data_IF_606007256431
#
_entry.id   IF_606007256431
#
_cell.length_a   1.000
_cell.length_b   1.000
_cell.length_c   1.000
_cell.angle_alpha   90.00
_cell.angle_beta   90.00
_cell.angle_gamma   90.00
#
_symmetry.space_group_name_H-M   'P 1'
#
loop_
_entity.id
_entity.type
_entity.pdbx_description
1 polymer ?
#
# COMPACT_ATOMS: atom_id res chain seq x y z
N UNK A 1 20.78 -19.89 -16.18
CA UNK A 1 20.81 -18.49 -16.43
C UNK A 1 20.10 -17.76 -17.20
N UNK A 2 19.42 -18.65 -18.22
CA UNK A 2 18.64 -17.95 -19.11
C UNK A 2 17.26 -17.79 -19.01
N UNK A 3 16.18 -18.15 -17.92
CA UNK A 3 15.35 -18.30 -17.65
C UNK A 3 14.60 -16.82 -17.11
N UNK A 4 15.61 -16.41 -16.31
CA UNK A 4 15.08 -14.70 -16.02
C UNK A 4 15.60 -13.61 -16.92
N UNK A 5 16.19 -13.88 -17.65
CA UNK A 5 16.47 -12.74 -19.02
C UNK A 5 14.86 -12.71 -19.60
N UNK A 6 14.56 -14.11 -19.78
CA UNK A 6 13.81 -13.97 -20.93
C UNK A 6 12.17 -13.53 -20.11
N UNK A 7 12.19 -13.85 -18.95
CA UNK A 7 10.92 -13.09 -18.04
C UNK A 7 10.61 -11.40 -17.70
N UNK A 8 12.07 -11.09 -17.58
CA UNK A 8 12.05 -9.27 -17.65
C UNK A 8 11.84 -9.06 -18.94
N UNK A 9 12.24 -9.40 -20.08
CA UNK A 9 11.47 -9.28 -21.46
C UNK A 9 10.45 -9.43 -21.43
N UNK A 10 9.77 -9.94 -21.10
CA UNK A 10 7.68 -10.13 -20.88
C UNK A 10 7.49 -9.04 -19.90
N UNK A 11 7.66 -9.15 -19.09
CA UNK A 11 6.91 -7.49 -18.09
C UNK A 11 7.50 -6.73 -18.77
N UNK A 12 8.34 -6.40 -19.30
CA UNK A 12 8.50 -4.99 -20.65
C UNK A 12 7.68 -4.92 -21.78
N UNK A 13 7.10 -5.97 -21.76
CA UNK A 13 6.29 -5.76 -23.08
C UNK A 13 4.44 -5.37 -22.28
N UNK A 14 4.35 -5.64 -21.55
CA UNK A 14 3.27 -5.92 -20.79
C UNK A 14 3.15 -4.08 -20.04
N UNK A 15 4.31 -3.71 -19.63
CA UNK A 15 4.57 -2.34 -19.24
C UNK A 15 4.56 -1.22 -20.12
N UNK A 16 3.24 -0.40 -20.54
CA UNK A 16 3.14 -0.05 -22.33
C UNK A 16 4.64 1.15 -21.82
N UNK A 17 5.32 1.19 -23.03
CA UNK A 17 6.66 1.62 -23.37
C UNK A 17 6.14 3.48 -23.08
N UNK A 18 4.83 3.76 -22.46
CA UNK A 18 4.50 5.48 -22.86
C UNK A 18 5.55 5.93 -21.04
N UNK A 19 5.39 5.10 -19.73
CA UNK A 19 5.85 5.23 -18.69
C UNK A 19 7.72 5.75 -18.82
N UNK A 20 7.65 5.25 -19.76
CA UNK A 20 9.91 5.33 -19.89
C UNK A 20 9.82 6.96 -20.18
N UNK A 21 9.12 7.81 -20.84
CA UNK A 21 9.35 9.22 -20.59
C UNK A 21 9.14 10.48 -19.26
N UNK A 22 8.60 9.67 -18.03
CA UNK A 22 8.36 10.00 -17.11
C UNK A 22 9.60 10.42 -16.56
N UNK A 23 10.51 11.38 -16.49
CA UNK A 23 11.87 11.45 -16.00
C UNK A 23 11.50 11.82 -14.48
N UNK A 24 11.76 10.79 -13.82
CA UNK A 24 11.21 10.46 -11.97
C UNK A 24 13.10 11.31 -11.43
N UNK A 25 13.05 11.86 -10.77
CA UNK A 25 13.71 12.72 -10.40
C UNK A 25 14.84 11.46 -9.10
N UNK A 26 16.05 10.95 -9.87
CA UNK A 26 17.13 10.35 -9.21
C UNK A 26 16.66 10.31 -7.38
N UNK A 27 16.20 9.26 -6.77
CA UNK A 27 15.76 9.64 -5.22
C UNK A 27 17.40 9.66 -4.38
N UNK A 28 18.29 9.43 -4.73
CA UNK A 28 19.93 9.74 -4.11
C UNK A 28 20.04 11.45 -4.22
N UNK A 29 19.69 12.28 -4.75
CA UNK A 29 19.68 13.06 -4.98
C UNK A 29 18.71 13.87 -4.21
N UNK A 30 17.46 13.29 -3.68
CA UNK A 30 16.49 14.20 -3.02
C UNK A 30 17.10 14.23 -1.51
N UNK A 31 17.52 15.79 -1.60
CA UNK A 31 18.35 16.12 -0.27
C UNK A 31 16.55 17.25 0.56
N UNK A 32 16.72 16.10 1.74
CA UNK A 32 15.50 17.11 2.31
C UNK A 32 15.92 18.28 3.12
N UNK A 33 15.43 19.60 2.73
CA UNK A 33 15.41 20.83 3.13
C UNK A 33 14.98 20.40 4.69
N UNK A 34 16.04 20.59 5.31
CA UNK A 34 15.96 21.11 6.93
C UNK A 34 15.03 22.44 7.32
N UNK A 35 14.87 23.20 6.03
CA UNK A 35 14.04 24.91 6.12
C UNK A 35 13.04 24.34 5.88
N UNK A 36 12.00 24.99 6.33
CA UNK A 36 10.83 24.83 6.12
C UNK A 36 10.37 25.70 5.10
N UNK A 37 9.54 24.81 3.76
CA UNK A 37 8.83 25.67 2.93
C UNK A 37 8.26 27.09 3.18
N UNK A 38 9.05 28.26 2.82
CA UNK A 38 8.58 29.44 3.68
C UNK A 38 7.45 29.73 2.57
N UNK A 39 7.13 28.87 1.06
CA UNK A 39 5.69 29.80 0.53
C UNK A 39 4.92 28.68 0.80
N UNK A 40 4.57 27.66 1.28
CA UNK A 40 3.29 27.33 0.89
C UNK A 40 2.00 27.64 1.88
N UNK A 41 1.47 28.31 0.36
CA UNK A 41 -0.15 28.83 0.42
C UNK A 41 -0.80 27.93 1.15
N UNK A 42 -1.10 28.34 2.01
CA UNK A 42 -2.62 26.87 2.83
C UNK A 42 -3.64 27.38 2.67
N UNK A 43 -3.63 28.68 2.57
CA UNK A 43 -4.97 29.45 1.86
C UNK A 43 -5.28 29.03 0.28
N UNK A 44 -4.81 28.37 -0.01
CA UNK A 44 -4.46 28.04 -1.74
C UNK A 44 -4.85 26.64 -1.89
N UNK A 45 -4.41 26.08 -0.57
CA UNK A 45 -4.61 24.25 -0.40
C UNK A 45 -6.13 24.24 0.13
N UNK A 46 -6.65 24.99 0.91
CA UNK A 46 -7.88 24.94 1.61
C UNK A 46 -9.25 25.46 0.10
N UNK A 47 -8.57 26.40 -0.40
CA UNK A 47 -9.25 26.35 -2.13
C UNK A 47 -9.54 25.38 -3.01
N UNK A 48 -8.18 24.76 -3.45
CA UNK A 48 -8.61 23.44 -3.70
C UNK A 48 -9.26 22.03 -3.21
N UNK A 49 -9.08 21.85 -1.53
CA UNK A 49 -9.78 20.81 -1.39
C UNK A 49 -11.21 21.27 -1.41
N UNK A 50 -11.58 22.56 -0.94
CA UNK A 50 -12.76 22.88 -1.59
C UNK A 50 -13.48 22.81 -2.71
N UNK A 51 -12.53 23.05 -3.84
CA UNK A 51 -13.20 22.77 -5.36
C UNK A 51 -12.86 20.90 -5.16
N UNK A 52 -12.41 20.38 -4.60
CA UNK A 52 -12.31 18.84 -4.90
C UNK A 52 -13.18 18.41 -4.45
N UNK A 53 -13.72 18.66 -2.93
CA UNK A 53 -14.77 18.59 -1.98
C UNK A 53 -16.08 18.22 -2.93
N UNK A 54 -16.45 19.67 -3.36
CA UNK A 54 -18.07 19.98 -4.45
C UNK A 54 -17.64 19.47 -5.58
N UNK A 55 -16.23 18.80 -6.29
CA UNK A 55 -16.39 17.71 -7.66
C UNK A 55 -16.82 16.14 -6.82
N UNK A 56 -16.21 15.98 -5.84
CA UNK A 56 -16.72 14.87 -4.95
C UNK A 56 -17.98 14.35 -4.51
N UNK A 57 -19.08 15.44 -4.21
CA UNK A 57 -20.03 15.85 -3.82
C UNK A 57 -21.14 15.79 -5.23
N UNK A 58 -20.90 16.16 -6.30
CA UNK A 58 -21.40 15.76 -7.46
C UNK A 58 -21.52 14.35 -8.07
N UNK A 59 -20.83 13.30 -7.49
CA UNK A 59 -20.99 11.83 -7.82
C UNK A 59 -22.05 11.41 -6.51
N UNK A 60 -22.41 12.19 -5.67
CA UNK A 60 -23.48 11.70 -4.46
C UNK A 60 -24.80 11.23 -4.94
N UNK A 61 -25.38 11.97 -6.47
CA UNK A 61 -26.41 11.52 -7.04
C UNK A 61 -25.98 10.55 -7.61
N UNK A 62 -25.06 9.73 -7.96
CA UNK A 62 -25.42 8.31 -8.23
C UNK A 62 -25.71 7.42 -7.38
N UNK A 63 -25.11 7.64 -6.17
CA UNK A 63 -25.45 6.70 -5.03
C UNK A 63 -26.55 7.16 -4.25
N UNK A 64 -27.39 7.90 -4.88
CA UNK A 64 -28.96 8.22 -3.91
C UNK A 64 -29.56 6.58 -3.79
N UNK A 65 -29.93 5.63 -4.46
CA UNK A 65 -30.64 4.51 -4.21
C UNK A 65 -29.59 3.04 -4.23
N UNK A 66 -29.50 2.08 -4.24
CA UNK A 66 -28.63 1.04 -4.22
C UNK A 66 -28.71 0.49 -6.04
N UNK A 67 -29.59 0.77 -6.77
CA UNK A 67 -30.02 0.46 -8.07
C UNK A 67 -28.95 0.92 -8.66
N UNK A 68 -29.09 2.77 -8.60
CA UNK A 68 -28.30 3.40 -9.31
C UNK A 68 -26.97 3.43 -8.89
N UNK A 69 -26.37 3.59 -7.76
CA UNK A 69 -25.16 3.28 -7.38
C UNK A 69 -24.22 2.03 -7.93
N UNK A 70 -25.06 0.71 -7.99
CA UNK A 70 -24.79 -0.38 -8.58
C UNK A 70 -23.94 -0.69 -9.71
N UNK A 71 -25.16 0.25 -10.87
CA UNK A 71 -25.14 0.45 -12.29
C UNK A 71 -24.09 1.34 -12.56
N UNK A 72 -23.89 2.24 -11.60
CA UNK A 72 -22.69 3.68 -11.57
C UNK A 72 -21.02 2.94 -11.85
N UNK A 73 -21.04 1.70 -10.42
CA UNK A 73 -19.82 1.00 -9.85
C UNK A 73 -19.61 -0.10 -11.06
N UNK A 74 -20.60 -0.76 -11.86
CA UNK A 74 -20.65 -1.50 -12.83
C UNK A 74 -19.98 -1.23 -14.23
N UNK A 75 -20.42 -0.11 -14.65
CA UNK A 75 -19.94 0.88 -15.33
C UNK A 75 -18.70 1.34 -15.30
N UNK A 76 -18.53 1.99 -14.27
CA UNK A 76 -16.79 2.48 -13.65
C UNK A 76 -15.93 1.40 -13.71
N UNK A 77 -16.42 0.10 -13.26
CA UNK A 77 -15.72 -1.12 -13.06
C UNK A 77 -14.99 -1.77 -14.75
N UNK A 78 -15.99 -1.69 -15.34
CA UNK A 78 -15.78 -2.04 -16.75
C UNK A 78 -15.06 -1.53 -18.02
N UNK A 79 -15.11 -0.04 -17.26
CA UNK A 79 -13.88 0.91 -18.11
C UNK A 79 -12.30 0.53 -17.19
N UNK A 80 -12.73 -0.09 -16.11
CA UNK A 80 -11.00 -0.50 -15.28
C UNK A 80 -9.86 -0.97 -16.44
N UNK A 81 -8.85 -0.66 -16.40
CA UNK A 81 -8.01 -1.30 -17.47
C UNK A 81 -7.63 -2.50 -16.37
N UNK A 82 -7.26 -2.07 -15.25
CA UNK A 82 -6.35 -3.24 -14.20
C UNK A 82 -7.17 -3.85 -14.14
N UNK A 83 -8.71 -4.50 -14.00
CA UNK A 83 -9.23 -5.68 -13.58
C UNK A 83 -9.06 -6.82 -14.07
N UNK A 84 -8.60 -6.66 -15.35
CA UNK A 84 -8.42 -8.22 -16.22
C UNK A 84 -6.75 -8.29 -15.50
N UNK A 85 -6.12 -7.10 -15.32
CA UNK A 85 -4.37 -7.65 -15.02
C UNK A 85 -4.27 -8.46 -13.82
N UNK A 86 -5.44 -7.79 -12.82
CA UNK A 86 -5.45 -8.41 -11.30
C UNK A 86 -6.30 -9.96 -11.62
N UNK A 87 -7.01 -9.64 -11.83
CA UNK A 87 -6.97 -11.40 -13.00
C UNK A 87 -6.30 -12.64 -12.82
N UNK A 88 -5.48 -12.23 -13.93
CA UNK A 88 -4.16 -12.79 -14.48
C UNK A 88 -3.15 -12.65 -13.36
N UNK A 89 -3.10 -11.82 -13.03
CA UNK A 89 -2.16 -12.27 -11.15
C UNK A 89 -2.80 -12.57 -10.51
N UNK A 90 -3.80 -12.92 -10.21
CA UNK A 90 -4.28 -13.75 -9.66
C UNK A 90 -4.56 -15.44 -9.40
N UNK A 91 -4.91 -15.50 -10.85
CA UNK A 91 -4.65 -16.85 -11.50
C UNK A 91 -4.04 -17.54 -12.47
N UNK A 92 -2.88 -16.92 -12.94
CA UNK A 92 -1.70 -17.29 -13.75
C UNK A 92 -0.23 -17.04 -13.00
N UNK A 93 -0.24 -16.28 -11.70
CA UNK A 93 1.08 -15.94 -11.22
C UNK A 93 0.70 -15.89 -10.04
N UNK A 94 -0.21 -16.38 -9.33
CA UNK A 94 -0.32 -17.12 -7.74
C UNK A 94 -0.47 -15.30 -6.66
N UNK A 95 -0.77 -14.52 -7.80
CA UNK A 95 -1.18 -13.38 -6.65
C UNK A 95 -1.80 -13.06 -5.53
N UNK A 96 -1.54 -13.14 -4.45
CA UNK A 96 -2.89 -13.15 -3.36
C UNK A 96 -2.79 -11.94 -3.33
N UNK A 97 -4.48 -11.70 -2.55
CA UNK A 97 -5.35 -9.98 -2.19
C UNK A 97 -4.81 -8.89 -3.65
N UNK A 98 -4.63 -9.50 -4.76
CA UNK A 98 -4.42 -8.59 -5.55
C UNK A 98 -5.29 -7.39 -5.64
N UNK A 99 -4.90 -6.05 -4.92
CA UNK A 99 -5.76 -5.00 -5.29
C UNK A 99 -5.42 -3.80 -6.15
N UNK A 100 -5.56 -2.78 -6.62
CA UNK A 100 -5.06 -1.97 -7.20
C UNK A 100 -4.00 -1.53 -6.33
N UNK A 101 -4.04 -1.09 -5.16
CA UNK A 101 -3.06 -0.97 -3.79
C UNK A 101 -1.79 -1.86 -4.56
N UNK A 102 -1.75 -3.28 -4.18
CA UNK A 102 -0.92 -4.38 -4.99
C UNK A 102 -0.18 -4.17 -5.97
N UNK A 103 -0.88 -3.90 -6.78
CA UNK A 103 -0.32 -3.39 -8.17
C UNK A 103 -0.12 -2.12 -7.77
N UNK A 104 0.20 -0.99 -7.19
CA UNK A 104 1.07 0.44 -7.40
C UNK A 104 2.13 -0.13 -6.19
N UNK A 105 2.24 -0.97 -5.24
CA UNK A 105 3.68 -1.34 -4.41
C UNK A 105 4.50 -2.23 -5.35
N UNK A 106 3.87 -3.13 -6.19
CA UNK A 106 4.35 -3.76 -7.42
C UNK A 106 5.80 -3.00 -7.89
N UNK A 107 4.63 -2.36 -8.64
CA UNK A 107 5.30 -0.92 -9.67
C UNK A 107 6.31 -0.15 -9.16
N UNK A 108 6.09 0.21 -8.47
CA UNK A 108 6.77 1.63 -7.56
C UNK A 108 8.20 0.77 -7.08
N UNK A 109 8.38 -0.57 -6.35
CA UNK A 109 9.38 -1.17 -5.74
C UNK A 109 10.48 -1.79 -7.06
N UNK A 110 9.75 -2.28 -8.01
CA UNK A 110 10.51 -2.61 -9.65
C UNK A 110 10.74 -1.36 -10.14
N UNK A 111 10.39 -0.39 -9.97
CA UNK A 111 10.47 0.51 -10.85
C UNK A 111 11.32 1.29 -10.14
N UNK A 112 11.72 1.56 -9.09
CA UNK A 112 12.87 2.32 -8.22
C UNK A 112 14.09 1.32 -7.76
N UNK A 113 13.73 0.03 -8.15
CA UNK A 113 14.58 -1.01 -7.74
C UNK A 113 14.67 -1.21 -5.96
N UNK A 114 13.64 -1.25 -5.76
CA UNK A 114 13.76 -0.82 -3.77
C UNK A 114 14.18 -2.42 -3.53
N UNK A 115 14.15 -3.48 -4.26
CA UNK A 115 14.52 -4.83 -3.65
C UNK A 115 16.10 -4.80 -3.96
N UNK A 116 16.60 -4.25 -4.53
CA UNK A 116 18.26 -4.08 -5.37
C UNK A 116 18.96 -4.28 -4.37
N UNK A 117 18.69 -3.88 -3.14
CA UNK A 117 19.95 -3.11 -2.01
C UNK A 117 20.45 -4.05 -0.88
N UNK A 118 20.91 -5.02 -1.63
CA UNK A 118 21.53 -6.63 -1.21
C UNK A 118 20.69 -7.79 -0.41
N UNK A 119 21.65 -7.69 0.77
CA UNK A 119 20.87 -9.36 0.91
C UNK A 119 19.84 -9.70 2.00
N UNK A 120 19.50 -8.00 2.34
CA UNK A 120 18.26 -7.82 3.24
C UNK A 120 17.62 -6.93 2.42
N UNK A 121 16.13 -7.20 3.06
CA UNK A 121 15.04 -5.80 2.97
C UNK A 121 13.98 -5.85 4.09
N UNK A 122 13.85 -5.48 4.82
CA UNK A 122 12.81 -4.70 5.70
C UNK A 122 11.88 -3.23 5.62
N UNK A 123 10.82 -3.45 5.21
CA UNK A 123 10.02 -2.64 5.01
C UNK A 123 8.86 -2.54 6.30
N UNK A 124 8.52 -0.74 6.32
CA UNK A 124 7.69 -0.64 6.97
C UNK A 124 6.01 0.14 6.83
N UNK A 125 5.30 -1.01 6.40
CA UNK A 125 3.82 -0.32 5.64
C UNK A 125 2.90 0.61 7.05
N UNK A 126 2.61 1.39 6.38
CA UNK A 126 1.58 2.22 6.99
C UNK A 126 0.59 2.09 6.23
N UNK A 127 -0.49 2.23 7.05
CA UNK A 127 -2.17 1.89 6.78
C UNK A 127 -2.79 0.74 5.72
N UNK A 128 -1.89 -0.05 6.46
CA UNK A 128 -2.02 -1.54 5.02
C UNK A 128 -3.18 -3.00 5.86
N UNK A 129 -3.91 -2.38 6.22
CA UNK A 129 -4.72 -3.41 6.37
C UNK A 129 -5.91 -3.45 5.30
N UNK A 130 -5.95 -4.76 4.50
CA UNK A 130 -5.52 -6.22 5.25
C UNK A 130 -4.32 -6.54 4.57
N UNK A 131 -3.56 -5.85 3.91
CA UNK A 131 -2.12 -6.34 3.74
C UNK A 131 -2.03 -6.33 1.98
N UNK A 132 -2.43 -5.61 1.20
CA UNK A 132 -2.36 -5.63 -0.23
C UNK A 132 -1.04 -5.24 -0.54
N UNK A 133 -0.25 -4.19 0.03
CA UNK A 133 1.32 -4.26 0.07
C UNK A 133 2.53 -5.27 0.22
N UNK A 134 1.92 -5.65 1.69
CA UNK A 134 2.36 -6.85 2.23
C UNK A 134 2.58 -7.79 1.18
N UNK A 135 1.03 -8.43 0.77
CA UNK A 135 1.33 -9.78 -0.26
C UNK A 135 1.93 -9.37 -1.80
N UNK A 136 1.66 -8.20 -2.11
CA UNK A 136 2.50 -7.41 -3.35
C UNK A 136 4.20 -8.01 -3.23
N UNK A 137 4.70 -6.89 -2.06
CA UNK A 137 6.12 -7.45 -1.98
C UNK A 137 6.79 -8.83 -1.87
N UNK A 138 5.79 -9.53 -1.10
CA UNK A 138 5.96 -10.75 -0.73
C UNK A 138 6.10 -11.40 -2.00
N UNK A 139 5.35 -11.11 -3.02
CA UNK A 139 5.31 -11.84 -4.10
C UNK A 139 6.26 -12.21 -4.75
N UNK A 140 6.93 -10.41 -4.76
CA UNK A 140 7.60 -9.90 -6.08
C UNK A 140 9.13 -10.22 -5.28
N UNK A 141 9.41 -10.52 -3.88
CA UNK A 141 10.87 -11.05 -3.64
C UNK A 141 10.66 -12.35 -3.56
N UNK A 142 9.67 -13.40 -3.18
CA UNK A 142 9.45 -14.57 -3.42
C UNK A 142 9.81 -14.91 -5.04
N UNK A 143 9.74 -14.44 -5.87
CA UNK A 143 9.35 -14.51 -7.24
C UNK A 143 11.12 -14.14 -8.00
N UNK A 144 11.31 -12.82 -7.54
CA UNK A 144 13.06 -12.36 -8.31
C UNK A 144 13.96 -12.75 -7.07
N UNK A 145 13.80 -12.74 -6.32
CA UNK A 145 14.50 -11.81 -5.10
C UNK A 145 14.61 -12.97 -3.87
N UNK A 146 14.23 -14.67 -4.29
CA UNK A 146 14.07 -15.93 -3.17
C UNK A 146 15.47 -15.59 -2.60
N UNK A 147 16.73 -15.24 -2.64
CA UNK A 147 18.20 -15.19 -1.79
C UNK A 147 18.04 -13.51 -0.88
N UNK A 148 17.07 -12.97 -1.32
CA UNK A 148 17.10 -11.16 -0.01
C UNK A 148 16.25 -11.89 0.96
N UNK A 149 16.90 -11.87 2.55
CA UNK A 149 15.94 -11.94 3.52
C UNK A 149 15.05 -10.72 4.08
N UNK A 150 13.84 -11.14 3.41
CA UNK A 150 12.71 -10.16 3.41
C UNK A 150 11.97 -10.34 4.52
N UNK A 151 11.51 -8.93 4.89
CA UNK A 151 11.04 -9.11 6.51
C UNK A 151 10.12 -7.61 6.44
N UNK A 152 9.32 -7.47 7.18
CA UNK A 152 8.12 -6.27 7.24
C UNK A 152 7.57 -6.25 8.51
N UNK A 153 7.33 -4.80 9.12
CA UNK A 153 6.27 -4.46 10.44
C UNK A 153 5.30 -3.47 9.41
N UNK A 154 4.67 -3.10 10.59
CA UNK A 154 3.06 -3.04 9.41
C UNK A 154 2.14 -1.94 10.48
N UNK A 155 1.51 -0.84 10.31
CA UNK A 155 0.28 -0.26 11.10
C UNK A 155 -0.78 0.11 10.41
N UNK A 156 -1.23 0.25 10.82
CA UNK A 156 -3.18 0.59 10.61
C UNK A 156 -3.56 1.25 11.62
N UNK A 157 -5.02 2.30 11.01
CA UNK A 157 -5.62 3.14 11.64
C UNK A 157 -6.66 1.93 12.15
N UNK A 158 -7.10 1.52 13.46
CA UNK A 158 -8.28 1.12 14.03
C UNK A 158 -9.00 1.85 14.83
N UNK A 159 -10.49 2.45 13.75
CA UNK A 159 -11.55 2.98 14.70
C UNK A 159 -12.26 1.90 15.01
N UNK A 160 -13.29 2.23 16.32
CA UNK A 160 -13.58 1.36 16.96
C UNK A 160 -13.03 -0.12 17.62
N UNK A 161 -14.01 -0.63 18.39
CA UNK A 161 -13.52 -1.62 19.81
C UNK A 161 -13.26 -3.32 19.05
N UNK A 162 -13.80 -3.32 18.03
CA UNK A 162 -13.21 -4.79 17.38
C UNK A 162 -12.74 -4.53 15.72
N UNK A 163 -11.72 -5.17 16.20
CA UNK A 163 -10.83 -5.11 15.32
C UNK A 163 -11.04 -6.47 14.30
N UNK A 164 -11.46 -7.47 14.70
CA UNK A 164 -11.67 -8.85 14.18
C UNK A 164 -12.87 -8.52 13.27
N UNK A 165 -13.82 -7.97 13.63
CA UNK A 165 -15.23 -7.28 12.72
C UNK A 165 -15.02 -6.88 11.62
N UNK A 166 -13.83 -5.36 11.50
CA UNK A 166 -13.45 -5.01 10.67
C UNK A 166 -12.32 -5.62 9.53
N UNK A 167 -11.76 -6.64 10.37
CA UNK A 167 -11.10 -7.45 9.32
C UNK A 167 -11.75 -8.46 8.80
N UNK A 168 -12.30 -8.60 9.42
CA UNK A 168 -13.74 -9.87 8.36
C UNK A 168 -14.12 -9.00 7.15
N UNK A 169 -15.00 -8.07 7.77
CA UNK A 169 -15.37 -7.10 6.76
C UNK A 169 -14.05 -6.87 5.08
N UNK A 170 -13.18 -6.29 5.93
CA UNK A 170 -12.02 -6.53 4.63
C UNK A 170 -11.57 -7.49 4.16
N UNK A 171 -11.88 -8.68 4.61
CA UNK A 171 -11.50 -9.92 4.35
C UNK A 171 -10.32 -10.23 4.31
N UNK A 172 -9.49 -11.14 5.14
CA UNK A 172 -8.05 -11.86 5.65
C UNK A 172 -7.85 -12.81 5.00
N UNK A 173 -8.95 -13.38 4.07
CA UNK A 173 -8.83 -14.81 3.63
C UNK A 173 -7.23 -15.35 3.81
N UNK A 174 -6.36 -14.55 3.30
CA UNK A 174 -5.11 -15.12 3.61
C UNK A 174 -4.29 -14.99 4.81
N UNK A 175 -4.73 -14.91 5.66
CA UNK A 175 -4.38 -14.88 7.02
C UNK A 175 -3.21 -13.84 7.86
N UNK A 176 -3.43 -12.35 6.69
CA UNK A 176 -2.22 -11.37 7.44
C UNK A 176 -1.93 -10.96 8.36
N UNK A 177 -3.43 -10.55 8.95
CA UNK A 177 -3.21 -10.12 9.86
C UNK A 177 -3.31 -11.22 11.23
N UNK A 178 -3.95 -12.40 10.89
CA UNK A 178 -4.45 -13.58 11.96
C UNK A 178 -3.11 -14.17 12.37
N UNK A 179 -2.28 -14.31 11.45
CA UNK A 179 -0.98 -15.01 11.66
C UNK A 179 0.41 -14.52 11.68
N UNK A 180 -0.01 -13.31 12.07
CA UNK A 180 1.02 -12.06 11.98
C UNK A 180 1.07 -10.95 13.20
N UNK A 181 0.13 -11.03 13.92
CA UNK A 181 -0.05 -10.29 15.51
C UNK A 181 1.04 -9.38 15.56
N UNK A 182 2.03 -10.12 15.72
CA UNK A 182 3.08 -9.45 16.29
C UNK A 182 3.92 -8.72 15.29
N UNK A 183 3.75 -8.88 14.17
CA UNK A 183 4.27 -7.56 12.79
C UNK A 183 3.51 -6.20 12.92
N UNK A 184 2.44 -6.27 13.52
CA UNK A 184 1.16 -4.49 13.65
C UNK A 184 1.73 -4.61 15.31
N UNK A 185 2.25 -3.28 14.95
CA UNK A 185 2.33 -1.80 15.57
C UNK A 185 1.42 -1.50 16.72
N UNK A 186 0.23 -2.06 16.37
CA UNK A 186 -1.25 -1.73 16.74
C UNK A 186 -1.54 -2.31 17.85
N UNK A 187 -2.02 -1.54 19.10
CA UNK A 187 -2.55 -2.79 20.37
C UNK A 187 -3.73 -3.21 20.22
N UNK A 188 -3.70 -4.66 20.47
CA UNK A 188 -4.98 -5.45 20.29
C UNK A 188 -4.85 -6.51 21.58
N UNK A 189 -5.74 -6.28 22.35
CA UNK A 189 -5.68 -7.62 23.07
C UNK A 189 -5.91 -8.98 22.36
N UNK A 190 -6.18 -9.89 23.00
CA UNK A 190 -6.46 -11.64 22.30
C UNK A 190 -7.72 -11.59 21.83
N UNK A 191 -8.97 -10.61 22.07
CA UNK A 191 -10.58 -10.35 21.56
C UNK A 191 -10.16 -9.51 20.51
N UNK A 192 -9.07 -8.69 20.24
CA UNK A 192 -8.71 -7.86 19.30
C UNK A 192 -9.18 -6.52 19.72
N UNK A 193 -9.65 -6.27 21.16
CA UNK A 193 -9.98 -4.95 21.32
C UNK A 193 -8.51 -4.37 21.42
N UNK A 194 -8.37 -3.21 21.08
CA UNK A 194 -7.79 -2.18 21.17
C UNK A 194 -7.47 -1.92 22.82
N UNK A 195 -5.81 -1.67 23.19
CA UNK A 195 -5.51 -1.33 24.54
C UNK A 195 -5.02 -0.13 24.23
N UNK A 196 -3.76 0.34 24.13
CA UNK A 196 -3.06 1.38 24.13
C UNK A 196 -2.98 2.70 22.87
N UNK A 197 -2.38 1.32 21.69
CA UNK A 197 -2.08 2.39 20.97
C UNK A 197 -2.93 1.80 19.53
N UNK A 198 -3.86 2.71 18.96
CA UNK A 198 -4.59 2.18 17.82
C UNK A 198 -4.61 2.36 16.26
N UNK A 199 -2.49 2.47 16.05
CA UNK A 199 -2.34 3.13 14.87
C UNK A 199 -2.91 4.59 14.27
N UNK A 200 -3.08 5.20 14.93
CA UNK A 200 -3.64 6.42 14.47
C UNK A 200 -2.23 7.26 14.81
N UNK A 201 -1.53 7.53 13.60
CA UNK A 201 -0.40 8.47 13.43
C UNK A 201 -0.28 10.02 13.63
N UNK A 202 -1.82 10.65 13.70
CA UNK A 202 -1.89 11.48 13.92
C UNK A 202 -1.45 12.21 15.43
N UNK A 203 -1.58 10.58 16.09
CA UNK A 203 -1.28 10.89 17.62
C UNK A 203 0.21 10.34 18.20
N UNK A 204 0.68 11.48 19.10
CA UNK A 204 2.20 11.76 18.89
C UNK A 204 2.93 9.98 20.16
N UNK A 205 1.71 9.89 20.88
CA UNK A 205 1.94 8.75 21.43
C UNK A 205 1.86 7.42 21.13
N UNK A 206 1.38 7.44 19.96
CA UNK A 206 1.75 6.04 19.09
C UNK A 206 2.52 6.15 18.16
N UNK A 207 2.86 7.50 17.49
CA UNK A 207 4.59 7.33 16.74
C UNK A 207 5.47 6.91 18.01
N UNK A 208 5.58 7.18 18.84
CA UNK A 208 6.69 6.95 20.05
C UNK A 208 6.68 5.70 20.51
N UNK A 209 5.32 4.86 20.64
CA UNK A 209 5.60 3.67 20.93
C UNK A 209 5.99 2.83 19.57
N UNK A 210 5.45 3.52 18.75
CA UNK A 210 5.84 2.42 17.84
C UNK A 210 7.08 2.55 17.21
N UNK A 211 7.96 3.52 17.33
CA UNK A 211 9.30 3.77 17.19
C UNK A 211 10.07 3.03 18.08
N UNK A 212 9.58 2.93 19.55
CA UNK A 212 10.24 2.13 20.45
C UNK A 212 10.12 0.31 19.90
N UNK A 213 9.35 0.43 19.36
CA UNK A 213 8.91 -1.16 19.12
C UNK A 213 9.69 -1.62 18.00
N UNK A 214 9.88 -0.51 17.21
CA UNK A 214 10.93 -0.43 16.06
C UNK A 214 12.26 -0.88 16.74
N UNK A 215 12.86 -0.10 17.43
CA UNK A 215 13.93 -0.33 18.09
C UNK A 215 15.27 0.32 16.95
N UNK A 216 16.33 -0.43 17.01
CA UNK A 216 17.36 0.57 16.52
C UNK A 216 17.31 -0.86 14.89
N UNK A 217 16.38 -1.86 14.65
CA UNK A 217 16.37 -2.36 13.59
C UNK A 217 15.82 -1.92 12.30
N UNK A 218 15.75 -0.17 12.26
CA UNK A 218 15.18 0.39 11.70
C UNK A 218 14.88 -0.32 9.95
N UNK A 219 13.75 -0.21 9.78
CA UNK A 219 13.40 -0.64 8.11
C UNK A 219 13.74 0.48 7.12
N UNK A 220 14.69 -0.21 6.08
CA UNK A 220 15.11 0.24 4.54
C UNK A 220 14.15 0.93 3.47
N UNK A 221 12.84 0.54 3.84
CA UNK A 221 12.32 1.64 3.22
C UNK A 221 10.67 1.71 4.16
N UNK A 222 10.11 2.84 3.90
CA UNK A 222 8.94 3.33 4.57
C UNK A 222 8.05 3.47 3.42
N UNK A 223 6.59 3.26 3.85
CA UNK A 223 5.67 3.51 2.43
C UNK A 223 4.10 4.21 3.44
#
# INVERSE_FOLDING_TARGET
MDRHRNHRLKLNKIIPNKLSKVKVPNPGKIKLSKKPVKNYNIEQFYKLKAVLNAKKSEMDKFYIDKNTGEKFSQMTNALRITNQLRFDIENEYNGQHVTRAWLKFYELFVHFGLSDNGDRLRVFFNAELPGAGICSINHLMKTYYSNVNYSWITNSLVVGNDIDEKINALGDQYGIWANNKDKWLMDVDQRGDRKNNNGDVTNLDNILDMKARIGDDKPDVVT
#
